data_IF_326741664471
#
_entry.id   IF_326741664471
#
_cell.length_a   1.000
_cell.length_b   1.000
_cell.length_c   1.000
_cell.angle_alpha   90.00
_cell.angle_beta   90.00
_cell.angle_gamma   90.00
#
_symmetry.space_group_name_H-M   'P 1'
#
loop_
_entity.id
_entity.type
_entity.pdbx_description
1 polymer ?
#
# COMPACT_ATOMS: atom_id res chain seq x y z
N UNK A 1 -0.04 -3.80 12.11
CA UNK A 1 0.32 -3.64 11.47
C UNK A 1 0.95 -2.63 11.05
N UNK A 2 2.16 -2.90 10.08
CA UNK A 2 2.71 -1.48 9.94
C UNK A 2 2.27 -1.34 8.19
N UNK A 3 1.85 0.18 8.31
CA UNK A 3 1.12 0.52 6.94
C UNK A 3 1.73 1.52 5.68
N UNK A 4 1.73 1.75 5.06
CA UNK A 4 2.63 2.81 4.60
C UNK A 4 1.48 3.26 4.07
N UNK A 5 1.17 4.73 3.51
CA UNK A 5 -0.03 5.06 2.54
C UNK A 5 0.74 6.23 2.42
N UNK A 6 1.59 5.69 1.20
CA UNK A 6 2.86 6.54 0.03
C UNK A 6 2.13 7.97 -0.72
N UNK A 7 0.77 7.57 -1.22
CA UNK A 7 0.23 8.78 -1.60
C UNK A 7 -0.74 9.30 -0.91
N UNK A 8 -0.55 9.19 0.29
CA UNK A 8 -1.69 9.65 1.31
C UNK A 8 -2.72 9.17 1.90
N UNK A 9 -3.38 9.71 2.88
CA UNK A 9 -4.76 8.37 3.57
C UNK A 9 -5.71 9.93 3.98
N UNK A 10 -6.89 9.83 3.77
CA UNK A 10 -8.00 10.87 4.56
C UNK A 10 -8.05 10.66 6.25
N UNK A 11 -7.76 11.51 6.88
CA UNK A 11 -7.89 11.63 8.21
C UNK A 11 -8.39 11.04 8.75
N UNK A 12 -9.87 10.92 8.41
CA UNK A 12 -10.87 9.81 8.72
C UNK A 12 -10.25 8.09 8.43
N UNK A 13 -10.04 7.64 7.68
CA UNK A 13 -9.03 7.03 7.18
C UNK A 13 -8.18 6.26 8.16
N UNK A 14 -7.06 7.63 8.02
CA UNK A 14 -5.81 7.48 9.38
C UNK A 14 -6.62 7.03 10.58
N UNK A 15 -6.99 8.05 11.00
CA UNK A 15 -7.89 7.75 12.58
C UNK A 15 -8.11 6.65 12.57
N UNK A 16 -9.00 5.83 11.77
CA UNK A 16 -9.26 4.59 12.19
C UNK A 16 -8.35 3.13 11.80
N UNK A 17 -7.72 3.55 11.11
CA UNK A 17 -6.15 2.59 11.27
C UNK A 17 -5.79 2.85 12.76
N UNK A 18 -5.47 3.42 13.02
CA UNK A 18 -4.72 4.02 14.51
C UNK A 18 -5.32 3.48 15.24
N UNK A 19 -6.51 3.75 15.32
CA UNK A 19 -7.35 3.17 16.43
C UNK A 19 -7.61 1.43 16.59
N UNK A 20 -7.58 1.06 15.34
CA UNK A 20 -7.84 -0.67 15.30
C UNK A 20 -6.03 -1.45 15.28
N UNK A 21 -5.08 0.17 15.86
CA UNK A 21 -3.94 -0.52 16.35
C UNK A 21 -2.77 -0.75 15.61
N UNK A 22 -2.69 -0.26 14.31
CA UNK A 22 -1.89 -0.41 13.24
C UNK A 22 -1.32 0.84 13.24
N UNK A 23 0.09 1.11 12.87
CA UNK A 23 1.02 2.07 12.63
C UNK A 23 1.01 2.50 11.54
N UNK A 24 0.21 3.66 11.08
CA UNK A 24 0.53 4.14 9.96
C UNK A 24 1.34 5.26 8.96
N UNK A 25 2.61 5.34 8.11
CA UNK A 25 3.31 6.22 7.91
C UNK A 25 2.84 6.82 6.87
N UNK A 26 2.54 8.34 6.72
CA UNK A 26 1.93 8.72 5.52
C UNK A 26 2.92 9.62 5.29
N UNK A 27 4.45 9.19 4.76
CA UNK A 27 5.65 9.72 4.00
C UNK A 27 5.96 9.08 2.82
N UNK A 28 5.86 10.04 1.64
CA UNK A 28 5.91 9.90 0.79
C UNK A 28 7.73 9.57 -0.02
N UNK A 29 7.18 8.13 -0.25
CA UNK A 29 8.48 6.96 -0.57
C UNK A 29 8.73 6.87 -2.14
N UNK A 30 9.82 7.03 -2.74
CA UNK A 30 9.97 7.68 -3.68
C UNK A 30 10.31 6.29 -4.64
N UNK A 31 9.92 5.93 -5.78
CA UNK A 31 9.94 4.93 -6.34
C UNK A 31 11.21 3.76 -6.03
N UNK A 32 12.36 4.69 -5.86
CA UNK A 32 13.65 3.43 -6.08
C UNK A 32 13.98 3.52 -4.54
N UNK A 33 13.52 4.01 -3.74
CA UNK A 33 13.80 3.53 -2.51
C UNK A 33 12.91 2.73 -1.79
N UNK A 34 11.30 2.84 -2.31
CA UNK A 34 10.07 1.90 -1.93
C UNK A 34 10.62 0.73 -0.78
N UNK A 35 11.26 -0.13 -2.23
CA UNK A 35 11.75 -1.83 -1.92
C UNK A 35 12.12 -1.70 -0.44
N UNK A 36 13.75 -0.58 -0.55
CA UNK A 36 14.25 -0.77 0.72
C UNK A 36 13.47 -0.27 2.14
N UNK A 37 12.50 0.57 1.80
CA UNK A 37 11.84 1.17 2.74
C UNK A 37 10.99 -0.04 3.59
N UNK A 38 10.02 -0.67 2.47
CA UNK A 38 9.44 -1.47 2.90
C UNK A 38 9.75 -2.78 3.81
N UNK A 39 11.19 -2.79 3.22
CA UNK A 39 11.87 -4.40 3.67
C UNK A 39 12.58 -3.71 5.21
N UNK A 40 12.91 -2.40 5.15
CA UNK A 40 13.82 -2.04 6.48
C UNK A 40 12.95 -1.75 7.67
N UNK A 41 11.56 -1.32 7.33
CA UNK A 41 10.51 -1.27 8.25
C UNK A 41 9.51 -2.16 9.00
N UNK A 42 9.76 -3.25 7.65
CA UNK A 42 8.77 -4.57 7.40
C UNK A 42 7.57 -4.21 7.28
N UNK A 43 7.37 -3.47 6.58
CA UNK A 43 5.65 -2.89 5.87
C UNK A 43 4.53 -4.44 5.60
N UNK A 44 3.66 -4.13 6.03
CA UNK A 44 3.19 -5.03 6.32
C UNK A 44 2.17 -4.62 4.81
N UNK A 45 1.36 -3.35 4.65
CA UNK A 45 0.51 -2.90 3.69
C UNK A 45 0.82 -1.58 3.19
N UNK A 46 0.66 -1.33 2.04
CA UNK A 46 0.87 -0.02 1.35
C UNK A 46 -0.84 0.19 0.53
N UNK A 47 -0.84 1.27 1.11
CA UNK A 47 -1.68 2.45 0.57
C UNK A 47 -1.26 3.17 -0.55
N UNK A 48 -2.37 3.20 -1.49
CA UNK A 48 -1.37 4.01 -2.68
C UNK A 48 -2.54 4.85 -3.37
N UNK A 49 -2.49 5.47 -4.58
CA UNK A 49 -3.32 6.15 -5.60
C UNK A 49 -2.81 6.15 -6.74
N UNK A 50 -2.81 6.56 -7.56
CA UNK A 50 -2.09 6.93 -8.72
C UNK A 50 -0.83 7.21 -9.08
N UNK A 51 -0.33 7.93 -7.82
CA UNK A 51 0.86 8.41 -7.79
C UNK A 51 2.22 7.12 -7.87
N UNK A 52 1.55 5.93 -7.17
CA UNK A 52 2.78 5.06 -6.71
C UNK A 52 2.26 4.06 -7.62
N UNK A 53 3.17 2.95 -8.01
CA UNK A 53 3.25 1.98 -9.02
C UNK A 53 3.38 0.69 -8.13
N UNK A 54 2.67 -0.09 -7.92
CA UNK A 54 3.23 -1.54 -7.29
C UNK A 54 3.59 -2.66 -8.43
N UNK A 55 4.27 -2.66 -9.07
CA UNK A 55 4.22 -4.00 -9.75
C UNK A 55 5.54 -5.18 -9.43
N UNK A 56 5.83 -6.47 -10.08
CA UNK A 56 6.38 -7.32 -10.23
C UNK A 56 7.27 -7.06 -9.49
N UNK A 57 8.29 -6.59 -10.23
CA UNK A 57 9.38 -6.30 -9.26
C UNK A 57 9.30 -6.05 -7.93
N UNK A 58 8.76 -4.82 -7.17
CA UNK A 58 8.59 -4.35 -6.05
C UNK A 58 8.21 -5.72 -5.15
N UNK A 59 6.73 -6.15 -5.78
CA UNK A 59 6.48 -7.38 -4.89
C UNK A 59 7.13 -8.42 -4.62
N UNK A 60 7.91 -8.63 -5.33
CA UNK A 60 9.14 -10.04 -5.65
C UNK A 60 10.27 -9.87 -4.34
N UNK A 61 10.49 -8.03 -4.79
CA UNK A 61 11.60 -7.83 -3.45
C UNK A 61 11.28 -7.38 -1.95
N UNK A 62 9.85 -7.62 -1.66
CA UNK A 62 9.34 -7.32 -0.67
C UNK A 62 8.43 -8.26 -0.34
N UNK A 63 9.53 -9.55 0.35
CA UNK A 63 8.61 -10.74 0.94
C UNK A 63 7.22 -10.47 2.11
N UNK A 64 7.86 -9.35 2.56
CA UNK A 64 6.97 -9.25 3.65
C UNK A 64 5.58 -8.83 3.85
N UNK A 65 5.74 -7.76 2.48
CA UNK A 65 4.51 -7.57 1.87
C UNK A 65 3.22 -8.35 2.17
N UNK A 66 2.16 -7.76 2.65
CA UNK A 66 0.64 -8.60 3.06
C UNK A 66 -0.28 -8.42 2.04
N UNK A 67 -0.55 -6.71 1.88
CA UNK A 67 -1.60 -6.67 0.87
C UNK A 67 -1.39 -5.28 0.92
N UNK A 68 -1.85 -4.80 -0.68
CA UNK A 68 -2.26 -3.49 -1.11
C UNK A 68 -3.10 -3.05 -1.21
N UNK A 69 -3.76 -2.05 -1.03
CA UNK A 69 -5.08 -1.45 -1.20
C UNK A 69 -4.84 0.22 -1.92
N UNK A 70 -5.87 0.25 -2.86
CA UNK A 70 -5.50 1.41 -3.17
C UNK A 70 -7.34 2.34 -3.20
N UNK A 71 -6.82 3.48 -3.13
CA UNK A 71 -8.28 4.28 -2.99
C UNK A 71 -8.22 5.04 -4.45
N UNK A 72 -9.07 4.51 -5.27
CA UNK A 72 -10.00 5.20 -5.92
C UNK A 72 -10.63 3.93 -6.68
N UNK A 73 -11.08 4.64 -7.99
CA UNK A 73 -11.65 2.76 -8.37
C UNK A 73 -11.01 2.07 -9.65
N UNK A 74 -10.09 3.18 -9.88
CA UNK A 74 -8.64 1.79 -11.00
C UNK A 74 -7.68 1.45 -10.39
N UNK A 75 -6.91 0.23 -11.06
CA UNK A 75 -6.26 -0.53 -10.52
C UNK A 75 -5.05 -0.07 -11.48
N UNK A 76 -5.18 0.12 -12.35
CA UNK A 76 -3.75 0.53 -13.36
C UNK A 76 -2.41 0.55 -13.13
N UNK A 77 -2.22 1.58 -11.95
CA UNK A 77 -1.13 1.05 -11.55
C UNK A 77 -0.04 0.00 -10.80
N UNK A 78 -1.38 -1.14 -10.11
CA UNK A 78 -1.12 -2.50 -9.84
C UNK A 78 -1.04 -3.47 -10.24
N UNK A 79 0.04 -4.22 -10.47
CA UNK A 79 0.13 -5.74 -10.98
C UNK A 79 -0.88 -6.44 -10.41
N UNK A 80 -2.03 -6.25 -10.38
CA UNK A 80 -3.07 -6.82 -9.45
C UNK A 80 -2.79 -8.22 -9.40
N UNK A 81 -3.04 -8.99 -10.38
CA UNK A 81 -2.97 -10.77 -11.25
C UNK A 81 -1.70 -10.95 -10.04
N UNK A 82 -0.33 -10.59 -10.35
CA UNK A 82 0.54 -10.66 -9.86
C UNK A 82 0.47 -11.41 -8.55
N UNK A 83 0.15 -10.14 -7.93
CA UNK A 83 0.08 -9.96 -6.50
C UNK A 83 -0.96 -10.71 -6.08
N UNK A 84 -1.97 -11.11 -6.44
CA UNK A 84 -3.14 -12.21 -5.97
C UNK A 84 -2.30 -13.53 -6.13
N UNK A 85 -1.61 -14.05 -7.21
CA UNK A 85 -1.07 -14.91 -7.49
C UNK A 85 0.27 -14.84 -6.23
N UNK A 86 1.09 -14.12 -5.99
CA UNK A 86 1.63 -14.84 -4.90
C UNK A 86 0.99 -14.53 -2.92
N UNK A 87 -0.30 -14.24 -3.38
CA UNK A 87 -0.70 -14.62 -2.15
C UNK A 87 -1.37 -12.86 -1.52
N UNK A 88 -1.05 -12.27 -2.21
CA UNK A 88 -1.21 -10.83 -1.75
C UNK A 88 -2.72 -10.36 -1.63
N UNK A 89 -3.48 -9.73 -1.15
CA UNK A 89 -4.80 -9.36 -0.68
C UNK A 89 -4.12 -7.92 -1.19
N UNK A 90 -4.78 -7.92 -2.67
CA UNK A 90 -5.09 -6.56 -3.20
C UNK A 90 -6.46 -5.84 -3.28
N UNK A 91 -6.75 -4.84 -3.11
CA UNK A 91 -7.97 -4.35 -3.28
C UNK A 91 -8.14 -2.50 -3.38
N UNK A 92 -9.11 -2.48 -3.88
CA UNK A 92 -9.49 -0.85 -4.13
C UNK A 92 -10.52 -0.21 -2.91
N UNK A 93 -10.64 0.96 -3.00
CA UNK A 93 -11.62 1.84 -1.79
C UNK A 93 -12.11 2.89 -2.94
N UNK A 94 -12.90 2.51 -3.01
CA UNK A 94 -13.61 3.51 -4.17
C UNK A 94 -14.15 4.72 -4.14
N UNK A 95 -14.79 4.33 -3.00
CA UNK A 95 -15.46 6.00 -2.22
C UNK A 95 -14.72 5.53 -0.75
N UNK A 96 -13.52 6.09 -0.55
CA UNK A 96 -12.91 6.65 0.39
C UNK A 96 -13.01 8.24 0.70
N UNK A 97 -13.76 8.39 -0.73
CA UNK A 97 -14.26 10.13 -0.51
C UNK A 97 -15.29 10.16 0.81
N UNK A 98 -16.08 9.04 0.49
CA UNK A 98 -17.49 9.30 1.50
C UNK A 98 -16.98 9.83 3.04
#
# INVERSE_FOLDING_TARGET
>A
MNILANDGISPSGLTALQEAGHIVTTEFIEAEKLEAYINEHKIDGVLVRSATKIRQDLMNACPTLKFVGRGGVGMDNIDVQYGRDKGLAIFNTPSASS
#
